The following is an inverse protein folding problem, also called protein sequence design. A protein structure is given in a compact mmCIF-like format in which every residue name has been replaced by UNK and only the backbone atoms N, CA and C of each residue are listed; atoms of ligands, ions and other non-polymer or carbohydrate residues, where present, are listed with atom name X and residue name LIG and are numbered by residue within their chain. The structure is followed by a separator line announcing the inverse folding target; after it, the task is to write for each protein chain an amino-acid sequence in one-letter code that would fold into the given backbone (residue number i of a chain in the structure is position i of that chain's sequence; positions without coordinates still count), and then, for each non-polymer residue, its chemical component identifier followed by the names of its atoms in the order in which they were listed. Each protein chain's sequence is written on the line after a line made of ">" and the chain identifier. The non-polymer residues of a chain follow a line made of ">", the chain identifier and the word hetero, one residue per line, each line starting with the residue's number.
data_IF_046989178790
#
_entry.id   IF_046989178790
#
_cell.length_a   1.000
_cell.length_b   1.000
_cell.length_c   1.000
_cell.angle_alpha   90.00
_cell.angle_beta   90.00
_cell.angle_gamma   90.00
#
_symmetry.space_group_name_H-M   'P 1'
#
loop_
_entity.id
_entity.type
_entity.pdbx_description
1 polymer ?
#
# COMPACT_ATOMS: atom_id res chain seq x y z
N UNK A 1 2.40 18.78 17.28
CA UNK A 1 1.17 17.28 17.15
C UNK A 1 1.04 17.04 15.56
N UNK A 2 1.46 15.84 15.44
CA UNK A 2 1.53 15.37 13.81
C UNK A 2 0.12 14.86 13.63
N UNK A 3 -1.23 15.49 12.90
CA UNK A 3 -2.13 15.05 13.19
C UNK A 3 -2.04 13.59 11.96
N UNK A 4 -2.75 12.39 12.44
CA UNK A 4 -2.61 11.50 11.34
C UNK A 4 -3.21 11.74 9.96
N UNK A 5 -2.32 11.44 8.84
CA UNK A 5 -2.99 11.85 7.65
C UNK A 5 -4.15 10.34 7.12
N UNK A 6 -5.30 10.61 7.21
CA UNK A 6 -6.34 9.71 7.30
C UNK A 6 -6.56 9.69 5.75
N UNK A 7 -6.20 8.97 4.75
CA UNK A 7 -7.07 8.93 3.32
C UNK A 7 -8.58 7.98 3.27
N UNK A 8 -9.25 8.59 3.28
CA UNK A 8 -10.02 7.59 3.12
C UNK A 8 -10.26 7.38 1.27
N UNK A 9 -9.66 5.34 1.55
CA UNK A 9 -9.50 4.86 0.26
C UNK A 9 -11.32 4.78 -0.14
N UNK A 10 -11.82 6.43 -1.05
CA UNK A 10 -13.05 5.57 -1.95
C UNK A 10 -12.94 4.89 -3.07
N UNK A 11 -12.71 3.19 -3.20
CA UNK A 11 -13.46 2.99 -4.42
C UNK A 11 -14.27 3.43 -4.71
N UNK A 12 -15.01 4.00 -5.84
CA UNK A 12 -16.12 4.31 -6.58
C UNK A 12 -16.86 2.76 -7.00
N UNK A 13 -17.82 2.73 -6.27
CA UNK A 13 -18.35 1.30 -7.12
C UNK A 13 -19.29 1.53 -8.41
N UNK A 14 -18.15 1.75 -9.26
CA UNK A 14 -18.77 2.02 -10.39
C UNK A 14 -18.42 0.95 -11.67
N UNK A 15 -19.82 -0.28 -11.52
CA UNK A 15 -20.13 -0.67 -12.41
C UNK A 15 -21.52 -1.37 -11.76
N UNK A 16 -22.44 -0.88 -13.03
CA UNK A 16 -24.10 -1.40 -12.57
C UNK A 16 -24.09 -2.88 -12.81
N UNK A 17 -23.81 -3.92 -12.21
CA UNK A 17 -24.19 -5.31 -11.78
C UNK A 17 -24.85 -5.07 -10.56
N UNK A 18 -26.15 -5.15 -10.84
CA UNK A 18 -27.13 -5.46 -9.35
C UNK A 18 -26.44 -6.88 -8.92
N UNK A 19 -25.63 -6.78 -8.22
CA UNK A 19 -25.29 -8.26 -7.49
C UNK A 19 -25.51 -8.23 -6.32
N UNK A 20 -27.17 -9.12 -5.93
CA UNK A 20 -27.14 -9.24 -4.68
C UNK A 20 -26.45 -9.60 -3.76
N UNK A 21 -25.21 -9.82 -3.72
CA UNK A 21 -24.00 -10.34 -3.12
C UNK A 21 -23.62 -9.35 -2.51
N UNK A 22 -23.45 -7.89 -3.52
CA UNK A 22 -22.61 -6.66 -2.50
C UNK A 22 -23.46 -5.56 -1.79
N UNK A 23 -24.68 -6.40 -1.64
CA UNK A 23 -25.48 -5.54 0.02
C UNK A 23 -24.20 -6.03 0.49
N UNK A 24 -23.52 -4.84 1.72
CA UNK A 24 -23.27 -4.58 3.48
C UNK A 24 -23.63 -5.44 3.76
N UNK A 25 -23.79 -7.41 3.53
CA UNK A 25 -24.07 -8.07 4.84
C UNK A 25 -23.13 -8.73 5.43
N UNK A 26 -22.45 -8.05 6.90
CA UNK A 26 -22.30 -8.86 7.73
C UNK A 26 -23.17 -9.75 7.24
N UNK A 27 -22.32 -11.13 7.62
CA UNK A 27 -23.58 -12.45 7.93
C UNK A 27 -24.15 -12.31 8.91
N UNK A 28 -25.26 -12.92 8.90
CA UNK A 28 -26.37 -12.51 10.05
C UNK A 28 -25.93 -13.62 11.05
N UNK A 29 -24.94 -13.34 11.61
CA UNK A 29 -24.93 -13.95 13.20
C UNK A 29 -25.26 -12.72 13.74
N UNK A 30 -26.30 -12.75 14.23
CA UNK A 30 -26.59 -11.42 14.87
C UNK A 30 -25.50 -10.81 16.15
N UNK A 31 -24.65 -10.19 16.06
CA UNK A 31 -23.76 -8.98 17.24
C UNK A 31 -22.45 -9.58 17.35
N UNK A 32 -21.58 -10.29 15.92
CA UNK A 32 -20.25 -9.98 15.76
C UNK A 32 -19.73 -9.32 14.87
N UNK A 33 -19.52 -8.08 14.58
CA UNK A 33 -18.87 -7.62 13.34
C UNK A 33 -17.10 -7.98 13.28
N UNK A 34 -16.58 -8.91 12.59
CA UNK A 34 -15.16 -8.92 12.62
C UNK A 34 -14.59 -8.08 11.74
N UNK A 35 -13.76 -7.52 11.90
CA UNK A 35 -12.73 -6.42 11.37
C UNK A 35 -11.39 -6.82 12.04
N UNK A 36 -10.42 -6.81 11.10
CA UNK A 36 -9.17 -6.75 11.07
C UNK A 36 -8.57 -5.73 11.07
N UNK A 37 -7.50 -5.04 12.11
CA UNK A 37 -6.55 -4.22 11.89
C UNK A 37 -5.30 -4.66 11.75
N UNK A 38 -4.57 -4.39 10.70
CA UNK A 38 -2.86 -4.66 10.35
C UNK A 38 -2.27 -3.75 10.62
N UNK A 39 -1.51 -3.67 11.71
CA UNK A 39 -0.55 -2.84 12.48
C UNK A 39 1.00 -3.31 12.02
N UNK A 40 1.38 -2.69 10.91
CA UNK A 40 2.90 -2.97 10.72
C UNK A 40 3.91 -2.53 9.37
N UNK A 41 4.69 -2.72 8.88
CA UNK A 41 5.23 -3.11 7.90
C UNK A 41 3.96 -3.96 6.59
N UNK A 42 5.00 -3.39 5.49
CA UNK A 42 3.83 -3.76 4.40
C UNK A 42 4.28 -5.76 4.36
N UNK A 43 4.98 -6.65 4.77
CA UNK A 43 4.29 -7.89 4.82
C UNK A 43 3.33 -8.09 6.13
N UNK A 44 3.03 -7.60 6.58
CA UNK A 44 1.61 -7.53 7.93
C UNK A 44 0.61 -6.95 7.31
N UNK A 45 0.70 -6.10 6.22
CA UNK A 45 -0.51 -5.29 5.57
C UNK A 45 -0.68 -6.36 4.55
N UNK A 46 0.05 -6.86 4.04
CA UNK A 46 -0.21 -8.04 2.37
C UNK A 46 -0.73 -9.20 3.05
N UNK A 47 -0.60 -9.75 4.50
CA UNK A 47 -0.48 -11.24 4.90
C UNK A 47 -2.15 -10.96 5.16
N UNK A 48 -2.47 -9.80 6.37
CA UNK A 48 -3.55 -9.42 7.37
C UNK A 48 -4.89 -9.31 6.44
N UNK A 49 -4.15 -8.39 5.16
CA UNK A 49 -5.45 -8.07 3.84
C UNK A 49 -6.10 -9.38 3.29
N UNK A 50 -5.09 -10.51 3.04
CA UNK A 50 -5.42 -11.70 2.20
C UNK A 50 -5.78 -12.39 3.33
N UNK A 51 -5.19 -12.50 4.63
CA UNK A 51 -6.24 -13.22 5.60
C UNK A 51 -8.05 -12.45 5.35
N UNK A 52 -7.75 -10.90 5.72
CA UNK A 52 -9.15 -10.60 5.50
C UNK A 52 -10.09 -10.95 4.57
N UNK A 53 -9.40 -11.17 3.30
CA UNK A 53 -10.16 -11.43 1.75
C UNK A 53 -10.35 -12.56 1.89
N UNK A 54 -9.89 -13.92 2.15
CA UNK A 54 -10.31 -15.15 2.29
C UNK A 54 -11.03 -15.82 3.50
N UNK A 55 -10.85 -15.09 4.57
CA UNK A 55 -11.54 -15.30 5.97
C UNK A 55 -13.31 -14.69 5.35
N UNK A 56 -14.14 -15.85 5.90
CA UNK A 56 -15.54 -15.76 5.72
C UNK A 56 -16.00 -15.12 4.34
N UNK A 57 -14.92 -15.02 3.22
CA UNK A 57 -15.46 -14.35 2.38
C UNK A 57 -15.37 -13.08 2.22
N UNK A 58 -14.74 -12.78 3.08
CA UNK A 58 -14.31 -11.35 3.33
C UNK A 58 -14.94 -10.60 4.32
N UNK A 59 -13.79 -9.96 5.28
CA UNK A 59 -13.75 -8.93 6.27
C UNK A 59 -13.58 -7.76 6.11
N UNK A 60 -14.28 -6.91 6.43
CA UNK A 60 -13.36 -5.58 6.53
C UNK A 60 -11.77 -5.39 7.33
N UNK A 61 -11.37 -4.95 6.69
CA UNK A 61 -9.92 -4.44 7.47
C UNK A 61 -9.71 -3.03 7.47
N UNK A 62 -8.73 -2.49 8.10
CA UNK A 62 -7.92 -1.65 8.55
C UNK A 62 -6.39 -1.48 8.66
N UNK A 63 -5.69 -0.99 7.89
CA UNK A 63 -3.67 -0.67 7.69
C UNK A 63 -3.77 -0.06 8.53
N UNK A 64 -2.56 0.21 9.29
CA UNK A 64 -1.73 1.19 9.86
C UNK A 64 -0.13 1.01 9.71
N UNK A 65 0.13 1.30 8.50
CA UNK A 65 1.77 0.96 7.92
C UNK A 65 2.05 1.88 9.25
N UNK A 66 3.53 1.07 9.32
CA UNK A 66 4.76 1.30 10.37
C UNK A 66 5.81 1.53 9.30
N UNK A 67 6.21 1.22 8.29
CA UNK A 67 7.36 1.70 7.35
C UNK A 67 6.99 2.72 6.52
N UNK A 68 8.31 3.82 6.05
CA UNK A 68 7.97 4.44 4.74
C UNK A 68 7.92 3.71 4.07
N UNK A 69 7.68 2.49 3.15
CA UNK A 69 7.79 1.89 1.82
C UNK A 69 6.10 0.94 2.15
N UNK A 70 5.94 0.98 3.78
CA UNK A 70 4.30 0.59 3.76
C UNK A 70 3.25 1.88 3.77
N UNK A 71 3.64 3.02 4.08
CA UNK A 71 3.04 4.43 4.08
C UNK A 71 2.97 4.79 2.65
N UNK A 72 3.90 4.77 2.02
CA UNK A 72 3.92 5.57 0.63
C UNK A 72 3.68 4.43 -0.25
N UNK A 73 3.33 3.21 -0.41
CA UNK A 73 3.22 2.26 -1.77
C UNK A 73 2.30 1.05 -0.60
N UNK A 74 2.46 0.05 0.13
CA UNK A 74 2.87 -0.91 -0.17
C UNK A 74 0.42 -1.32 0.47
N UNK A 75 0.40 -0.08 1.53
CA UNK A 75 -1.06 -0.01 1.95
C UNK A 75 -2.08 0.44 1.13
N UNK A 76 -1.73 0.90 -0.46
CA UNK A 76 -2.25 1.77 -0.76
C UNK A 76 -2.65 0.85 -2.27
N UNK A 77 -3.89 0.59 -2.95
CA UNK A 77 -3.67 -0.53 -4.26
C UNK A 77 -4.54 -1.46 -3.86
N UNK A 78 -4.66 -2.20 -2.54
CA UNK A 78 -5.25 -3.35 -2.68
C UNK A 78 -4.66 -4.94 -2.63
N UNK A 79 -3.41 -4.55 -3.47
CA UNK A 79 -2.58 -5.99 -3.99
C UNK A 79 -1.99 -6.73 -2.52
N UNK A 80 -2.91 -7.65 -1.69
CA UNK A 80 -2.80 -8.26 -0.98
C UNK A 80 -2.04 -9.88 -1.04
N UNK A 81 -0.69 -10.16 -0.28
CA UNK A 81 -0.52 -11.54 -0.96
C UNK A 81 0.54 -12.28 0.31
N UNK A 82 0.60 -13.49 0.36
CA UNK A 82 1.61 -13.98 0.74
C UNK A 82 2.81 -15.11 -0.15
N UNK A 83 3.54 -15.54 0.85
CA UNK A 83 4.60 -15.66 0.24
C UNK A 83 4.50 -17.14 -0.23
N UNK A 84 4.60 -17.65 -1.20
CA UNK A 84 4.63 -19.45 -1.22
C UNK A 84 6.11 -19.76 -1.80
N UNK A 85 6.56 -21.48 -0.90
CA UNK A 85 7.58 -22.23 -1.41
C UNK A 85 7.98 -21.78 -3.33
N UNK A 86 7.04 -21.46 -3.58
CA UNK A 86 6.86 -20.93 -5.51
C UNK A 86 7.60 -19.78 -5.79
N UNK A 87 7.43 -19.15 -4.90
CA UNK A 87 7.80 -17.81 -4.98
C UNK A 87 6.89 -16.44 -4.27
N UNK A 88 7.57 -15.24 -4.27
CA UNK A 88 7.30 -14.15 -3.21
C UNK A 88 5.75 -13.61 -3.88
N UNK A 89 4.54 -13.39 -3.09
CA UNK A 89 3.25 -13.04 -3.44
C UNK A 89 2.51 -13.53 -4.98
N UNK A 90 2.97 -14.60 -4.89
CA UNK A 90 2.14 -15.65 -5.94
C UNK A 90 0.86 -16.06 -5.37
N UNK A 91 0.63 -15.86 -4.36
CA UNK A 91 -0.90 -15.93 -3.66
C UNK A 91 -1.76 -15.39 -2.87
N UNK A 92 -2.75 -14.23 -3.56
CA UNK A 92 -3.50 -12.93 -3.34
C UNK A 92 -4.60 -12.94 -3.87
N UNK A 93 -5.12 -11.64 -2.93
CA UNK A 93 -6.20 -10.70 -3.82
C UNK A 93 -6.10 -9.30 -3.65
N UNK A 94 -7.24 -9.03 -5.14
CA UNK A 94 -7.14 -7.32 -5.03
C UNK A 94 -7.94 -7.52 -3.92
N UNK A 95 -7.67 -6.91 -2.76
CA UNK A 95 -8.88 -6.78 -1.76
C UNK A 95 -8.53 -4.99 -0.97
N UNK A 96 -9.22 -3.82 -0.95
CA UNK A 96 -9.06 -2.85 -0.77
C UNK A 96 -9.53 -2.71 1.07
N UNK A 97 -8.12 -2.49 1.92
CA UNK A 97 -8.77 -2.28 2.87
C UNK A 97 -9.74 -0.75 2.64
N UNK A 98 -10.71 -0.53 4.25
CA UNK A 98 -11.71 0.16 4.39
C UNK A 98 -10.89 1.79 4.50
N UNK A 99 -9.91 1.50 5.68
CA UNK A 99 -9.25 3.11 6.08
C UNK A 99 -7.88 2.11 5.87
N UNK A 100 -6.70 3.44 5.50
CA UNK A 100 -5.51 3.52 5.76
C UNK A 100 -5.35 4.77 6.96
N UNK A 101 -4.75 4.22 7.74
CA UNK A 101 -4.08 5.16 8.57
C UNK A 101 -2.80 5.39 9.11
N UNK A 102 -1.97 6.28 8.12
CA UNK A 102 -0.52 6.82 8.14
C UNK A 102 -0.81 7.74 8.91
N UNK A 103 0.50 7.53 10.00
CA UNK A 103 1.33 7.94 11.40
C UNK A 103 2.89 8.20 10.95
N UNK A 104 2.80 9.68 10.58
CA UNK A 104 4.74 9.64 10.06
C UNK A 104 5.60 9.55 11.42
N UNK A 105 4.93 9.56 12.49
CA UNK A 105 5.70 9.48 13.97
C UNK A 105 6.02 7.72 14.08
N UNK A 106 5.71 7.27 13.52
CA UNK A 106 5.90 5.65 13.15
C UNK A 106 7.36 5.74 12.96
N UNK A 107 7.89 6.16 11.87
CA UNK A 107 9.08 6.70 11.25
C UNK A 107 10.37 6.98 12.04
N UNK A 108 9.80 7.99 12.87
CA UNK A 108 11.01 8.08 14.55
C UNK A 108 11.58 6.89 14.98
N UNK A 109 11.58 6.01 14.99
CA UNK A 109 11.94 4.22 15.39
C UNK A 109 12.19 3.67 14.30
N UNK A 110 12.29 3.82 13.16
CA UNK A 110 12.30 3.07 12.14
C UNK A 110 13.96 2.93 11.79
N UNK A 111 14.28 1.91 11.61
CA UNK A 111 16.05 1.54 11.08
C UNK A 111 16.00 2.46 9.74
N UNK A 112 17.15 2.81 9.37
CA UNK A 112 17.61 3.73 8.81
C UNK A 112 17.57 2.99 7.25
N UNK A 113 17.77 1.36 7.17
CA UNK A 113 18.11 0.97 6.14
C UNK A 113 16.49 0.55 5.83
N UNK A 114 15.51 0.55 6.44
CA UNK A 114 14.12 0.02 5.80
C UNK A 114 13.45 1.61 5.72
N UNK A 115 14.11 2.93 5.68
CA UNK A 115 13.79 4.38 6.07
C UNK A 115 14.31 4.23 4.08
N UNK A 116 15.42 3.64 4.15
CA UNK A 116 16.31 3.96 2.79
C UNK A 116 15.16 3.14 1.57
N UNK A 117 14.65 2.19 2.00
CA UNK A 117 14.16 1.25 0.96
C UNK A 117 12.90 1.59 0.66
N UNK A 118 12.05 2.55 1.57
CA UNK A 118 10.79 3.42 1.45
C UNK A 118 11.09 4.40 0.48
N UNK A 119 12.22 5.21 0.73
CA UNK A 119 12.87 6.48 0.21
C UNK A 119 13.22 5.60 -1.62
N UNK A 120 13.43 4.61 -2.37
CA UNK A 120 13.42 4.15 -3.57
C UNK A 120 12.21 4.58 -4.01
N UNK A 121 11.20 3.64 -3.27
CA UNK A 121 9.53 3.98 -3.97
C UNK A 121 9.17 5.61 -4.25
N UNK A 122 9.60 7.02 -3.15
CA UNK A 122 9.56 7.92 -2.82
C UNK A 122 9.91 8.46 -4.53
N UNK A 123 11.28 7.96 -4.45
CA UNK A 123 12.18 8.75 -5.63
C UNK A 123 11.07 8.13 -7.13
N UNK A 124 10.96 7.32 -7.09
CA UNK A 124 10.11 6.35 -8.15
C UNK A 124 9.05 6.91 -8.33
N UNK A 125 8.21 7.77 -7.76
CA UNK A 125 7.08 8.74 -7.78
C UNK A 125 7.77 9.78 -8.52
N UNK A 126 8.74 10.64 -7.76
CA UNK A 126 8.67 11.83 -8.28
C UNK A 126 9.08 11.27 -9.91
N UNK A 127 10.14 10.65 -10.42
CA UNK A 127 10.69 10.15 -11.49
C UNK A 127 9.05 9.50 -12.86
N UNK A 128 8.19 9.28 -11.78
CA UNK A 128 7.02 8.91 -13.37
C UNK A 128 6.44 9.66 -13.12
N UNK A 129 5.56 10.58 -12.38
CA UNK A 129 4.60 11.89 -12.58
C UNK A 129 4.94 12.84 -11.60
N UNK A 130 5.95 13.40 -10.47
CA UNK A 130 5.84 14.35 -10.06
C UNK A 130 7.34 14.85 -9.69
N UNK A 131 7.60 15.51 -10.98
CA UNK A 131 9.37 16.47 -11.02
C UNK A 131 9.23 17.22 -10.28
N UNK A 132 8.43 17.86 -9.56
CA UNK A 132 8.47 18.60 -8.27
C UNK A 132 9.11 18.47 -7.24
N UNK A 133 8.42 17.37 -6.90
CA UNK A 133 8.82 16.08 -5.55
C UNK A 133 10.53 15.60 -5.47
N UNK A 134 10.74 15.27 -6.80
CA UNK A 134 12.39 15.37 -7.26
C UNK A 134 13.21 16.20 -6.99
N UNK A 135 12.72 17.74 -7.14
CA UNK A 135 13.29 18.88 -6.86
C UNK A 135 13.60 19.07 -5.30
N UNK A 136 12.21 18.46 -4.69
CA UNK A 136 12.50 18.69 -3.55
C UNK A 136 13.14 18.02 -2.44
N UNK A 137 13.32 16.67 -2.75
CA UNK A 137 13.82 15.54 -2.42
C UNK A 137 15.86 15.96 -2.42
N UNK A 138 16.09 16.80 -3.72
CA UNK A 138 17.35 17.48 -3.83
C UNK A 138 17.73 18.41 -2.99
N UNK A 139 16.65 19.20 -2.78
CA UNK A 139 17.21 20.72 -1.83
C UNK A 139 16.25 20.71 -0.95
N UNK A 140 15.76 19.76 0.25
CA UNK A 140 14.96 19.84 1.04
C UNK A 140 15.48 18.93 2.05
N UNK A 141 15.18 19.38 3.46
CA UNK A 141 15.17 18.52 4.46
C UNK A 141 14.14 17.38 4.26
N UNK A 142 14.02 16.34 3.96
CA UNK A 142 12.99 14.90 3.63
C UNK A 142 12.13 15.37 4.73
N UNK A 143 13.31 14.97 6.64
CA UNK A 143 12.43 14.90 7.36
C UNK A 143 11.35 15.80 8.17
N UNK A 144 11.68 17.01 8.14
CA UNK A 144 10.40 18.37 7.85
C UNK A 144 9.81 18.33 6.77
N UNK A 145 9.57 17.72 5.71
CA UNK A 145 8.58 17.54 4.62
C UNK A 145 8.13 16.30 4.23
N UNK A 146 8.64 15.32 5.31
CA UNK A 146 7.64 14.00 5.48
C UNK A 146 6.57 13.60 5.36
N UNK A 147 5.61 14.18 5.71
CA UNK A 147 4.32 14.65 5.98
C UNK A 147 3.51 14.91 4.17
N UNK A 148 4.34 15.86 4.26
CA UNK A 148 3.77 15.97 2.18
C UNK A 148 4.15 15.35 1.62
N UNK A 149 5.68 14.77 1.90
CA UNK A 149 6.27 13.46 0.94
C UNK A 149 5.21 12.54 0.74
N UNK A 150 4.94 12.13 1.85
CA UNK A 150 3.94 10.86 2.07
C UNK A 150 2.25 11.03 1.24
N UNK A 151 2.07 12.17 1.66
CA UNK A 151 0.45 12.81 0.73
C UNK A 151 1.00 12.72 -0.54
N UNK A 152 1.83 13.09 -1.20
CA UNK A 152 1.90 13.45 -3.07
C UNK A 152 2.07 11.98 -2.91
N UNK A 153 3.07 10.97 -2.47
CA UNK A 153 3.43 9.37 -3.11
C UNK A 153 2.25 8.94 -2.74
N UNK A 154 1.67 9.15 -1.84
CA UNK A 154 -0.06 8.45 -1.90
C UNK A 154 -1.10 8.82 -2.84
N UNK A 155 -1.25 10.32 -2.98
CA UNK A 155 -2.28 10.76 -4.22
C UNK A 155 -1.90 10.07 -5.55
N UNK A 156 -0.66 10.41 -6.35
CA UNK A 156 -0.01 9.57 -7.13
C UNK A 156 -0.51 8.40 -7.29
N UNK A 157 -0.32 7.59 -6.24
CA UNK A 157 -0.57 5.93 -6.13
C UNK A 157 -1.85 5.51 -6.40
N UNK A 158 -2.55 6.92 -5.28
CA UNK A 158 -4.33 6.58 -5.39
C UNK A 158 -4.88 6.07 -7.26
N UNK A 159 -4.33 7.83 -7.95
CA UNK A 159 -4.92 8.58 -9.47
C UNK A 159 -4.28 7.62 -10.07
N UNK A 160 -3.47 6.48 -10.23
CA UNK A 160 -2.71 5.32 -10.72
C UNK A 160 -4.03 3.96 -10.63
N UNK A 161 -4.26 3.57 -9.37
CA UNK A 161 -4.82 2.73 -9.03
C UNK A 161 -6.59 2.91 -9.44
N UNK A 162 -7.09 4.59 -9.10
CA UNK A 162 -8.02 4.32 -9.72
C UNK A 162 -8.25 4.21 -10.79
N UNK A 163 -7.15 4.53 -12.23
CA UNK A 163 -7.48 4.71 -13.48
C UNK A 163 -7.20 3.08 -13.81
N UNK A 164 -6.88 2.29 -13.14
CA UNK A 164 -6.23 0.66 -13.00
C UNK A 164 -5.95 -0.05 -12.17
N UNK A 165 -7.65 -0.59 -11.53
CA UNK A 165 -7.31 -1.33 -10.50
C UNK A 165 -6.98 -2.39 -10.25
N UNK A 166 -6.97 -3.14 -11.05
CA UNK A 166 -6.38 -4.68 -11.66
C UNK A 166 -5.05 -4.92 -12.20
N UNK A 167 -4.06 -3.40 -12.75
CA UNK A 167 -2.94 -3.75 -13.22
C UNK A 167 -2.94 -4.72 -14.25
N UNK A 168 -3.87 -3.94 -15.44
CA UNK A 168 -4.02 -4.10 -16.48
C UNK A 168 -3.36 -3.50 -17.57
N UNK A 169 -3.06 -2.13 -17.40
CA UNK A 169 -2.49 -1.21 -18.13
C UNK A 169 -1.76 0.52 -17.75
N UNK A 170 -2.13 1.04 -17.61
CA UNK A 170 -1.47 2.28 -16.43
C UNK A 170 -0.54 1.80 -15.37
N UNK A 171 -0.93 0.84 -14.29
CA UNK A 171 -0.61 0.79 -13.01
C UNK A 171 0.80 -0.18 -13.04
N UNK A 172 0.89 -0.70 -14.75
CA UNK A 172 2.36 -0.96 -15.10
C UNK A 172 3.80 0.37 -14.89
N UNK A 173 3.39 1.58 -14.96
CA UNK A 173 4.37 2.32 -14.53
C UNK A 173 4.50 2.57 -13.26
N UNK A 174 3.72 1.74 -12.34
CA UNK A 174 4.65 1.70 -10.74
C UNK A 174 5.38 0.84 -10.26
N UNK A 175 6.39 -0.03 -12.27
CA UNK A 175 6.95 -0.96 -12.00
C UNK A 175 8.12 -0.31 -12.25
N UNK A 176 8.36 1.05 -12.95
CA UNK A 176 9.15 1.64 -13.00
C UNK A 176 10.52 1.16 -12.08
N UNK A 177 12.09 0.82 -12.86
CA UNK A 177 12.62 0.41 -12.02
C UNK A 177 12.99 -1.12 -11.35
N UNK A 178 11.59 -1.80 -11.36
CA UNK A 178 11.31 -3.27 -10.52
C UNK A 178 12.12 -4.29 -11.64
N UNK A 179 12.53 -3.95 -12.79
CA UNK A 179 12.79 -5.18 -13.81
C UNK A 179 14.45 -5.59 -13.37
N UNK A 180 15.35 -4.02 -13.62
CA UNK A 180 17.14 -3.84 -13.15
C UNK A 180 16.92 -4.07 -11.35
N UNK A 181 16.28 -3.66 -10.71
CA UNK A 181 15.95 -3.94 -9.09
C UNK A 181 16.13 -5.76 -8.69
N UNK A 182 14.91 -5.97 -9.09
CA UNK A 182 14.85 -7.18 -8.68
C UNK A 182 15.86 -8.51 -9.70
N UNK A 183 16.79 -8.03 -10.72
CA UNK A 183 17.59 -8.79 -11.42
C UNK A 183 19.39 -8.34 -10.24
N UNK A 184 19.25 -7.06 -9.75
CA UNK A 184 20.19 -6.88 -8.88
C UNK A 184 20.05 -7.70 -7.27
N UNK A 185 18.79 -7.82 -7.03
CA UNK A 185 18.68 -8.53 -5.98
C UNK A 185 18.75 -9.99 -5.81
N UNK A 186 18.45 -10.42 -6.59
CA UNK A 186 18.46 -11.90 -7.45
C UNK A 186 20.15 -12.56 -7.36
N UNK A 187 20.65 -11.60 -8.07
CA UNK A 187 22.02 -11.53 -8.25
C UNK A 187 22.83 -12.05 -7.11
N UNK A 188 22.40 -10.90 -5.83
CA UNK A 188 22.84 -10.44 -4.52
C UNK A 188 22.24 -11.83 -3.82
N UNK A 189 21.59 -13.02 -4.00
CA UNK A 189 20.82 -13.69 -3.45
C UNK A 189 19.91 -13.23 -2.20
N UNK A 190 18.99 -12.23 -2.55
CA UNK A 190 18.76 -11.62 -1.61
C UNK A 190 19.24 -11.15 -0.35
N UNK A 191 20.31 -11.11 -0.60
CA UNK A 191 21.18 -10.99 0.98
C UNK A 191 21.32 -9.76 1.05
N UNK A 192 21.30 -9.28 2.20
CA UNK A 192 20.52 -7.85 2.95
C UNK A 192 22.19 -7.32 3.42
#
# INVERSE_FOLDING_TARGET
>A
VCLPVILPVSVKPDVGIDDPFHSSSCFPHPGICHELIALGGGVIGDMAGFAAATYMRGIPFIQIPTTLLAQVDSSVGGKVAVNSRYGKNLIGAFYQPKLVLIDPDCLKTLDKRFFADGMAEVIKYGCIRDESLLAMLENEDILENLESVIERCCDIKRSIVETDEFDTGERMLLNFGHTIGHAVENYHNYSK
#
